data_IF_618033026876
#
_entry.id   IF_618033026876
#
_cell.length_a   1.000
_cell.length_b   1.000
_cell.length_c   1.000
_cell.angle_alpha   90.00
_cell.angle_beta   90.00
_cell.angle_gamma   90.00
#
_symmetry.space_group_name_H-M   'P 1'
#
loop_
_entity.id
_entity.type
_entity.pdbx_description
1 polymer ?
#
# COMPACT_ATOMS: atom_id res chain seq x y z
N UNK A 1 -10.50 6.88 1.39
CA UNK A 1 -12.05 6.64 1.66
C UNK A 1 -12.79 7.99 2.12
N UNK A 2 -12.66 8.61 3.14
CA UNK A 2 -13.26 9.97 2.81
C UNK A 2 -13.89 10.76 2.04
N UNK A 3 -13.01 10.99 0.71
CA UNK A 3 -13.53 11.60 -0.28
C UNK A 3 -14.18 10.71 -0.89
N UNK A 4 -14.06 9.49 -1.27
CA UNK A 4 -14.81 8.60 -1.79
C UNK A 4 -16.38 8.38 -1.02
N UNK A 5 -16.65 8.53 0.16
CA UNK A 5 -17.83 8.04 0.90
C UNK A 5 -18.47 9.60 0.52
N UNK A 6 -18.19 10.45 0.46
CA UNK A 6 -18.65 11.85 0.18
C UNK A 6 -19.14 12.11 -0.96
N UNK A 7 -18.53 11.69 -2.20
CA UNK A 7 -18.70 11.49 -3.46
C UNK A 7 -20.47 10.32 -3.71
N UNK A 8 -19.76 9.35 -3.17
CA UNK A 8 -20.96 8.63 -3.07
C UNK A 8 -22.51 8.70 -2.42
N UNK A 9 -22.25 9.04 -1.32
CA UNK A 9 -23.51 9.96 -0.76
C UNK A 9 -24.05 11.50 -1.38
N UNK A 10 -23.38 11.90 -2.29
CA UNK A 10 -23.96 12.68 -3.01
C UNK A 10 -23.90 14.52 -2.34
N UNK A 11 -22.99 14.60 -1.24
CA UNK A 11 -22.90 15.75 -0.56
C UNK A 11 -21.10 16.59 -1.36
N UNK A 12 -20.99 15.72 -2.28
CA UNK A 12 -19.98 16.61 -2.96
C UNK A 12 -19.64 16.54 -4.02
N UNK A 13 -19.95 16.88 -5.43
CA UNK A 13 -19.30 16.72 -6.67
C UNK A 13 -17.80 15.92 -6.79
N UNK A 14 -17.07 17.03 -6.32
CA UNK A 14 -15.38 16.84 -6.46
C UNK A 14 -14.80 17.51 -5.07
N UNK A 15 -13.77 16.21 -4.88
CA UNK A 15 -13.31 16.65 -3.69
C UNK A 15 -11.42 16.61 -3.97
N UNK A 16 -11.06 17.59 -3.31
CA UNK A 16 -9.59 17.13 -3.16
C UNK A 16 -9.18 16.37 -2.10
N UNK A 17 -8.31 15.58 -2.05
CA UNK A 17 -8.25 14.85 -1.10
C UNK A 17 -6.46 14.09 -1.07
N UNK A 18 -6.19 13.88 -0.05
CA UNK A 18 -4.52 14.01 0.23
C UNK A 18 -4.05 13.94 1.31
N UNK A 19 -2.66 13.49 1.43
CA UNK A 19 -1.86 13.69 2.44
C UNK A 19 -0.24 14.42 2.29
N UNK A 20 0.04 14.78 3.26
CA UNK A 20 1.34 15.33 3.55
C UNK A 20 2.18 15.10 4.74
N UNK A 21 3.38 14.52 4.94
CA UNK A 21 3.96 14.51 5.94
C UNK A 21 5.68 14.67 5.65
N UNK A 22 6.03 15.44 7.01
CA UNK A 22 7.30 16.27 6.53
C UNK A 22 7.65 15.57 7.86
N UNK A 23 8.61 14.32 8.72
CA UNK A 23 8.52 14.36 10.28
C UNK A 23 9.96 13.70 10.15
N UNK A 24 11.18 14.07 9.43
CA UNK A 24 11.87 14.24 9.24
C UNK A 24 13.10 15.30 10.31
N UNK A 25 12.82 15.13 11.39
CA UNK A 25 13.02 15.51 12.76
C UNK A 25 13.85 14.90 13.40
N UNK A 26 14.74 15.60 14.88
CA UNK A 26 15.45 14.28 15.74
C UNK A 26 14.16 14.07 17.04
N UNK A 27 13.48 14.59 16.76
CA UNK A 27 12.40 14.38 17.84
C UNK A 27 11.40 12.84 17.32
N UNK A 28 10.98 12.75 15.96
CA UNK A 28 11.05 11.54 15.07
C UNK A 28 11.58 10.42 14.94
N UNK A 29 12.49 10.74 15.18
CA UNK A 29 13.60 10.05 14.98
C UNK A 29 13.99 9.34 16.08
N UNK A 30 14.36 10.18 17.21
CA UNK A 30 14.31 9.84 18.43
C UNK A 30 13.41 8.32 18.85
N UNK A 31 12.01 8.90 18.49
CA UNK A 31 11.27 8.06 18.69
C UNK A 31 10.77 6.93 18.53
N UNK A 32 11.11 6.49 17.07
CA UNK A 32 11.24 5.33 16.39
C UNK A 32 11.91 4.28 16.71
N UNK A 33 13.59 4.76 16.85
CA UNK A 33 14.77 4.72 17.26
C UNK A 33 14.35 3.71 18.83
N UNK A 34 13.18 4.24 19.90
CA UNK A 34 13.22 3.58 20.88
C UNK A 34 12.10 2.55 21.09
N UNK A 35 11.38 2.69 19.77
CA UNK A 35 10.74 1.40 19.64
C UNK A 35 11.13 0.04 18.58
N UNK A 36 12.77 0.33 17.88
CA UNK A 36 13.54 -0.13 16.81
C UNK A 36 12.58 -0.77 15.66
N UNK A 37 11.55 0.56 15.46
CA UNK A 37 10.52 0.23 13.93
C UNK A 37 11.62 1.12 13.04
N UNK A 38 12.47 1.19 13.01
CA UNK A 38 13.72 2.49 11.89
C UNK A 38 14.78 0.91 11.70
N UNK A 39 15.20 0.84 10.72
CA UNK A 39 16.34 -0.22 10.01
C UNK A 39 17.43 0.72 10.67
N UNK A 40 18.44 -0.20 11.35
CA UNK A 40 20.26 0.30 11.85
C UNK A 40 20.73 0.70 10.51
N UNK A 41 20.48 -0.37 9.66
CA UNK A 41 21.16 -0.45 8.43
C UNK A 41 21.65 1.19 7.87
N UNK A 42 22.80 1.63 8.79
CA UNK A 42 23.49 2.98 8.01
C UNK A 42 24.34 2.57 7.71
N UNK A 43 25.19 1.83 7.50
CA UNK A 43 26.25 1.68 6.59
C UNK A 43 26.03 1.15 4.65
N UNK A 44 24.87 1.17 4.55
CA UNK A 44 24.79 0.91 3.43
C UNK A 44 23.23 1.52 3.02
N UNK A 45 23.04 3.08 2.95
CA UNK A 45 21.51 3.49 3.13
C UNK A 45 20.89 3.69 1.68
N UNK A 46 21.32 2.87 0.67
CA UNK A 46 20.93 3.19 -0.68
C UNK A 46 19.82 1.73 -0.32
N UNK A 47 20.21 0.48 -0.13
CA UNK A 47 19.86 -0.77 0.28
C UNK A 47 18.90 -0.92 2.02
N UNK A 48 18.79 0.06 2.58
CA UNK A 48 18.11 0.29 4.27
C UNK A 48 16.95 -0.41 4.15
N UNK A 49 16.13 -0.02 2.86
CA UNK A 49 14.72 -0.16 3.09
C UNK A 49 14.42 -1.43 1.95
N UNK A 50 14.72 -2.90 2.98
CA UNK A 50 13.69 -3.73 2.01
C UNK A 50 12.81 -4.57 2.60
N UNK A 51 11.59 -3.99 2.37
CA UNK A 51 10.54 -5.15 2.55
C UNK A 51 10.14 -6.21 1.79
N UNK A 52 9.76 -7.23 2.82
CA UNK A 52 9.59 -8.60 2.65
C UNK A 52 10.88 -9.67 2.52
N UNK A 53 11.79 -9.17 2.67
CA UNK A 53 13.33 -9.64 2.22
C UNK A 53 13.36 -10.10 3.81
N UNK A 54 14.12 -11.16 3.85
CA UNK A 54 14.52 -11.86 5.41
C UNK A 54 15.46 -11.27 6.02
N UNK A 55 16.23 -10.47 5.80
CA UNK A 55 17.07 -9.42 6.01
C UNK A 55 16.89 -8.26 6.62
N UNK A 56 15.51 -7.84 6.41
CA UNK A 56 14.78 -6.76 7.04
C UNK A 56 14.71 -6.20 8.58
N UNK A 57 15.19 -5.33 8.93
CA UNK A 57 15.48 -4.74 10.05
C UNK A 57 14.30 -3.36 10.45
N UNK A 58 13.48 -2.68 9.66
CA UNK A 58 12.89 -2.12 9.71
C UNK A 58 12.60 -1.17 8.86
N UNK A 59 11.86 -0.38 8.22
CA UNK A 59 11.14 0.90 7.85
C UNK A 59 12.50 2.05 7.53
N UNK A 60 12.93 2.63 6.32
CA UNK A 60 13.46 4.01 6.66
C UNK A 60 12.94 4.99 6.45
N UNK A 61 12.43 5.97 7.39
CA UNK A 61 11.81 7.24 7.97
C UNK A 61 11.72 8.00 6.61
N UNK A 62 11.01 8.45 5.93
CA UNK A 62 10.69 9.74 5.04
C UNK A 62 9.87 10.63 4.94
N UNK A 63 9.77 11.54 3.67
CA UNK A 63 8.72 12.81 3.83
C UNK A 63 8.18 12.66 2.27
N UNK A 64 6.95 13.25 2.12
CA UNK A 64 6.42 13.38 0.76
C UNK A 64 4.83 14.09 1.35
N UNK A 65 4.12 13.97 -0.35
CA UNK A 65 3.09 14.60 -0.29
C UNK A 65 2.18 13.71 -1.76
N UNK A 66 0.82 14.02 -1.58
CA UNK A 66 0.29 13.59 -2.67
C UNK A 66 -1.46 14.21 -3.01
N UNK A 67 -1.71 14.65 -3.50
CA UNK A 67 -3.11 15.44 -3.74
C UNK A 67 -3.80 14.32 -5.44
N UNK A 68 -4.60 14.04 -4.97
CA UNK A 68 -5.81 13.70 -6.06
C UNK A 68 -7.34 14.30 -6.30
N UNK A 69 -7.53 14.14 -7.25
CA UNK A 69 -8.58 14.93 -7.61
C UNK A 69 -9.62 14.05 -7.84
N UNK A 70 -10.65 14.00 -6.86
CA UNK A 70 -11.99 13.20 -6.74
C UNK A 70 -13.07 13.63 -7.41
N UNK A 71 -14.01 12.74 -8.47
CA UNK A 71 -15.08 13.41 -8.97
C UNK A 71 -16.12 12.24 -9.22
N UNK A 72 -17.20 12.72 -9.38
CA UNK A 72 -18.44 11.59 -9.96
C UNK A 72 -18.17 11.27 -10.86
N UNK A 73 -18.43 9.84 -10.87
CA UNK A 73 -17.72 9.57 -12.71
C UNK A 73 -18.52 10.23 -14.16
N UNK A 74 -19.74 10.37 -13.75
CA UNK A 74 -20.65 10.94 -14.84
C UNK A 74 -20.50 12.47 -14.71
N UNK A 75 -20.28 12.96 -13.82
CA UNK A 75 -19.99 14.68 -13.71
C UNK A 75 -18.36 14.61 -15.24
N UNK A 76 -17.45 13.92 -14.14
CA UNK A 76 -16.01 13.65 -15.25
C UNK A 76 -15.87 13.57 -16.42
N UNK A 77 -16.94 12.41 -16.91
CA UNK A 77 -16.95 11.96 -18.55
C UNK A 77 -17.85 13.15 -19.08
N UNK A 78 -18.79 13.86 -18.27
CA UNK A 78 -19.60 15.05 -19.26
C UNK A 78 -18.88 16.00 -19.29
N UNK A 79 -17.90 16.61 -18.63
CA UNK A 79 -16.79 17.34 -18.92
C UNK A 79 -15.17 17.27 -19.45
N UNK A 80 -15.42 15.84 -20.04
CA UNK A 80 -14.90 15.13 -21.20
C UNK A 80 -13.19 15.09 -20.43
N UNK A 81 -13.25 15.07 -18.48
CA UNK A 81 -11.92 15.04 -17.70
C UNK A 81 -11.37 13.63 -18.18
N UNK A 82 -9.91 13.93 -17.98
CA UNK A 82 -9.27 12.63 -17.88
C UNK A 82 -9.42 11.64 -16.40
N UNK A 83 -9.52 10.41 -16.68
CA UNK A 83 -9.85 9.68 -15.50
C UNK A 83 -8.56 8.53 -15.60
N UNK A 84 -7.84 8.68 -14.60
CA UNK A 84 -7.10 7.61 -14.48
C UNK A 84 -7.56 6.38 -14.08
N UNK A 85 -8.38 6.27 -12.87
CA UNK A 85 -8.89 5.20 -12.10
C UNK A 85 -9.68 5.53 -11.61
N UNK A 86 -10.83 4.54 -10.79
CA UNK A 86 -12.09 4.44 -10.68
C UNK A 86 -11.82 3.79 -9.54
N UNK A 87 -12.46 4.80 -8.17
CA UNK A 87 -12.38 4.04 -6.80
C UNK A 87 -13.39 3.40 -6.47
N UNK A 88 -14.03 2.22 -6.47
CA UNK A 88 -14.86 1.17 -6.13
C UNK A 88 -15.26 0.57 -4.83
N UNK A 89 -14.16 0.43 -4.33
CA UNK A 89 -14.43 0.32 -2.98
C UNK A 89 -13.32 0.91 -2.03
N UNK A 90 -13.56 1.29 -0.34
CA UNK A 90 -13.18 1.71 0.32
C UNK A 90 -13.34 0.64 1.92
N UNK A 91 -12.72 0.13 2.79
CA UNK A 91 -12.76 -0.24 3.78
C UNK A 91 -11.61 0.05 4.88
N UNK A 92 -12.41 0.60 5.87
CA UNK A 92 -11.02 0.12 7.20
C UNK A 92 -11.75 -0.84 8.59
N UNK A 93 -10.34 -1.21 9.05
CA UNK A 93 -11.03 -1.84 10.51
C UNK A 93 -9.39 -1.52 11.16
N UNK A 94 -10.00 -1.88 12.64
CA UNK A 94 -8.86 -1.66 14.12
C UNK A 94 -9.15 -2.69 14.43
N UNK A 95 -7.44 -3.27 14.37
CA UNK A 95 -6.62 -4.18 14.92
C UNK A 95 -7.32 -5.15 16.27
N UNK A 96 -7.54 -3.55 17.37
CA UNK A 96 -8.19 -3.96 18.53
C UNK A 96 -7.44 -4.78 19.26
N UNK A 97 -5.92 -4.49 19.10
CA UNK A 97 -5.47 -5.51 19.16
C UNK A 97 -3.83 -4.72 20.55
N UNK A 98 -3.13 -4.19 19.99
CA UNK A 98 -2.09 -3.38 20.55
C UNK A 98 -1.80 -1.86 19.81
N UNK A 99 -1.57 -0.93 20.64
CA UNK A 99 -1.01 -0.04 19.45
C UNK A 99 -0.02 0.35 18.54
N UNK A 100 1.06 -1.00 18.47
CA UNK A 100 1.60 -0.82 17.41
C UNK A 100 2.29 -2.05 16.82
N UNK A 101 1.39 -2.77 17.89
CA UNK A 101 1.94 -4.44 17.59
C UNK A 101 0.39 -5.11 16.59
N UNK A 102 1.13 -5.85 15.98
CA UNK A 102 0.56 -6.66 14.75
C UNK A 102 0.22 -8.24 15.02
N UNK A 103 -1.18 -8.60 15.18
CA UNK A 103 -1.08 -10.49 15.08
C UNK A 103 -0.74 -10.98 14.00
N UNK A 104 -0.08 -12.22 14.02
CA UNK A 104 0.70 -12.78 12.84
C UNK A 104 -0.52 -13.19 12.11
N UNK A 105 -1.70 -12.93 11.83
CA UNK A 105 -2.26 -13.93 11.76
C UNK A 105 -3.28 -12.57 10.00
N UNK A 106 -3.35 -11.85 10.42
CA UNK A 106 -3.45 -10.52 9.42
C UNK A 106 -5.13 -10.34 9.19
N UNK A 107 -5.92 -10.84 10.03
CA UNK A 107 -7.51 -10.87 10.75
C UNK A 107 -8.49 -9.84 10.29
N UNK A 108 -7.74 -9.12 10.68
CA UNK A 108 -8.81 -7.63 10.89
C UNK A 108 -8.35 -6.93 9.21
N UNK A 109 -7.30 -7.01 8.39
CA UNK A 109 -7.08 -6.71 7.28
C UNK A 109 -7.51 -7.44 5.86
N UNK A 110 -7.71 -8.76 6.49
CA UNK A 110 -8.17 -9.67 5.43
C UNK A 110 -9.54 -9.02 5.39
N UNK A 111 -10.19 -8.95 6.34
CA UNK A 111 -11.61 -8.06 6.96
C UNK A 111 -12.23 -7.11 5.90
N UNK A 112 -10.76 -6.20 6.31
CA UNK A 112 -10.90 -4.97 5.11
C UNK A 112 -10.62 -4.98 3.64
N UNK A 113 -9.76 -6.17 3.43
CA UNK A 113 -9.83 -6.31 1.94
C UNK A 113 -10.89 -6.68 1.46
N UNK A 114 -11.37 -8.07 2.04
CA UNK A 114 -12.74 -8.42 1.48
C UNK A 114 -13.76 -7.49 1.80
N UNK A 115 -13.95 -6.91 2.44
CA UNK A 115 -15.26 -5.53 2.40
C UNK A 115 -14.93 -4.60 1.15
N UNK A 116 -13.92 -4.45 1.24
CA UNK A 116 -13.37 -3.05 0.17
C UNK A 116 -13.33 -4.00 -0.93
N UNK A 117 -13.93 -5.29 -1.33
CA UNK A 117 -13.79 -6.05 -2.83
C UNK A 117 -15.36 -6.26 -3.13
N UNK A 118 -15.75 -6.44 -1.64
CA UNK A 118 -17.09 -6.77 -2.14
C UNK A 118 -18.21 -5.26 -2.82
N UNK A 119 -17.83 -4.68 -1.77
CA UNK A 119 -17.95 -2.80 -2.52
C UNK A 119 -18.21 -3.13 -4.30
N UNK A 120 -17.04 -2.87 -4.65
CA UNK A 120 -16.30 -2.97 -5.97
C UNK A 120 -16.79 -4.34 -6.84
N UNK A 121 -17.41 -5.15 -6.27
CA UNK A 121 -18.28 -6.49 -6.94
C UNK A 121 -16.68 -7.11 -7.39
N UNK A 122 -15.75 -7.26 -6.88
CA UNK A 122 -14.60 -7.52 -7.31
C UNK A 122 -14.05 -9.05 -6.62
N UNK A 123 -13.93 -10.25 -7.78
CA UNK A 123 -13.64 -11.59 -7.07
C UNK A 123 -12.22 -11.48 -7.15
N UNK A 124 -11.47 -12.08 -6.26
CA UNK A 124 -10.32 -12.30 -5.93
C UNK A 124 -9.30 -13.00 -7.14
N UNK A 125 -9.37 -13.01 -8.01
CA UNK A 125 -9.29 -13.52 -9.29
C UNK A 125 -8.97 -12.43 -10.18
N UNK A 126 -9.56 -11.10 -9.85
CA UNK A 126 -9.85 -10.07 -10.87
C UNK A 126 -8.62 -8.70 -10.64
N UNK A 127 -7.82 -9.22 -9.02
CA UNK A 127 -6.75 -8.41 -8.82
C UNK A 127 -5.77 -8.28 -9.48
N UNK A 128 -5.09 -7.76 -9.99
CA UNK A 128 -4.41 -7.89 -10.90
C UNK A 128 -3.19 -7.51 -10.62
N UNK A 129 -2.71 -6.37 -9.39
CA UNK A 129 -1.75 -5.74 -8.69
C UNK A 129 -2.18 -5.54 -6.88
N UNK A 130 -0.90 -5.88 -6.50
CA UNK A 130 -1.33 -5.65 -4.88
C UNK A 130 0.05 -4.56 -4.37
N UNK A 131 -0.82 -3.02 -4.28
CA UNK A 131 0.11 -2.00 -3.29
C UNK A 131 0.15 -2.11 -1.81
N UNK A 132 1.36 -3.33 -1.60
CA UNK A 132 1.58 -3.46 0.13
C UNK A 132 1.59 -2.62 0.89
N UNK A 133 1.53 -2.47 1.76
CA UNK A 133 2.09 -1.21 2.79
C UNK A 133 3.87 -1.29 2.80
N UNK A 134 4.07 -2.89 3.55
CA UNK A 134 5.47 -3.50 3.32
C UNK A 134 6.59 -2.42 3.55
N UNK A 135 6.40 -2.39 5.33
CA UNK A 135 7.41 -1.39 5.81
C UNK A 135 8.50 -1.65 6.40
N UNK A 136 9.00 -3.09 5.92
CA UNK A 136 10.24 -3.82 6.02
C UNK A 136 10.37 -3.74 8.05
N UNK A 137 9.36 -4.06 8.42
CA UNK A 137 9.02 -4.78 10.08
C UNK A 137 8.93 -5.99 9.70
N UNK A 138 9.77 -6.68 10.60
CA UNK A 138 8.89 -7.90 10.59
C UNK A 138 7.62 -8.39 10.69
N UNK A 139 6.98 -8.06 11.71
CA UNK A 139 5.50 -7.94 12.14
C UNK A 139 4.36 -8.19 11.27
N UNK A 140 4.70 -6.30 10.70
CA UNK A 140 3.92 -5.96 9.27
C UNK A 140 3.67 -7.10 8.48
N UNK A 141 5.33 -6.78 7.82
CA UNK A 141 5.63 -7.95 6.43
C UNK A 141 4.71 -9.30 6.38
N UNK A 142 4.95 -10.09 7.87
CA UNK A 142 4.31 -11.05 7.50
C UNK A 142 2.79 -10.82 8.14
N UNK A 143 2.24 -10.00 8.98
CA UNK A 143 0.36 -9.41 8.98
C UNK A 143 0.64 -9.67 7.68
N UNK A 144 0.99 -8.30 7.01
CA UNK A 144 -0.14 -8.64 5.67
C UNK A 144 0.09 -9.68 4.83
N UNK A 145 1.38 -10.50 4.43
CA UNK A 145 0.95 -11.90 3.81
C UNK A 145 -0.29 -12.55 4.33
N UNK A 146 0.15 -12.63 5.54
CA UNK A 146 -1.06 -13.58 6.00
C UNK A 146 -2.73 -13.20 5.31
N UNK A 147 -2.29 -11.80 5.20
CA UNK A 147 -3.95 -11.01 5.31
C UNK A 147 -4.47 -11.11 3.56
N UNK A 148 -3.61 -11.08 3.10
CA UNK A 148 -4.00 -11.09 1.10
C UNK A 148 -3.58 -12.84 0.83
N UNK A 149 -3.34 -13.89 1.78
CA UNK A 149 -3.53 -15.38 1.76
C UNK A 149 -4.80 -15.44 1.94
N UNK A 150 -5.25 -14.62 2.97
CA UNK A 150 -6.32 -15.04 3.76
C UNK A 150 -7.87 -14.53 2.98
N UNK A 151 -8.07 -13.50 2.30
CA UNK A 151 -8.57 -12.52 1.70
C UNK A 151 -8.51 -13.08 0.41
N UNK A 152 -7.67 -13.24 -0.27
CA UNK A 152 -7.54 -13.79 -2.14
C UNK A 152 -7.64 -15.39 -2.33
N UNK A 153 -6.82 -15.95 -0.93
CA UNK A 153 -7.19 -17.57 -1.26
C UNK A 153 -5.82 -17.96 -1.93
N UNK A 154 -6.01 -18.53 -3.06
CA UNK A 154 -5.02 -19.27 -4.03
C UNK A 154 -4.54 -18.27 -5.03
N UNK A 155 -5.25 -16.81 -5.33
CA UNK A 155 -5.19 -15.90 -5.81
C UNK A 155 -4.09 -15.17 -5.22
N UNK A 156 -3.83 -15.40 -4.46
CA UNK A 156 -2.76 -13.99 -3.63
C UNK A 156 -1.42 -14.87 -3.84
N UNK A 157 -1.05 -15.76 -4.36
CA UNK A 157 0.08 -16.31 -4.86
C UNK A 157 0.48 -16.08 -6.61
N UNK A 158 -0.28 -15.41 -7.14
CA UNK A 158 -0.75 -15.04 -9.01
C UNK A 158 -0.60 -13.65 -8.94
N UNK A 159 -0.84 -13.26 -7.73
CA UNK A 159 -1.02 -11.44 -8.43
C UNK A 159 0.36 -11.03 -7.79
N UNK A 160 1.01 -10.26 -8.70
CA UNK A 160 2.23 -9.14 -8.38
C UNK A 160 2.04 -8.38 -7.28
N UNK A 161 2.79 -8.74 -6.16
CA UNK A 161 3.19 -7.43 -4.61
C UNK A 161 4.04 -6.79 -4.69
N UNK A 162 3.85 -5.46 -4.71
CA UNK A 162 5.23 -4.33 -4.10
C UNK A 162 4.65 -3.68 -3.06
N UNK A 163 6.09 -3.04 -2.34
CA UNK A 163 6.64 -2.01 -2.17
C UNK A 163 6.94 -1.05 -2.61
N UNK A 164 6.47 0.22 -2.57
CA UNK A 164 7.17 1.44 -3.23
C UNK A 164 8.01 2.14 -2.08
N UNK A 165 7.76 1.91 -1.04
CA UNK A 165 8.69 2.04 0.34
C UNK A 165 10.08 1.47 0.18
N UNK A 166 10.37 0.74 -0.45
CA UNK A 166 12.03 -0.20 -0.96
C UNK A 166 12.41 1.17 -1.37
N UNK A 167 12.26 1.97 -2.21
CA UNK A 167 12.64 2.85 -3.31
C UNK A 167 12.34 4.60 -2.59
N UNK A 168 11.31 4.94 -1.70
CA UNK A 168 10.57 6.17 -1.46
C UNK A 168 10.67 6.65 0.02
N UNK A 169 11.02 4.79 0.94
CA UNK A 169 10.90 4.99 2.09
C UNK A 169 9.54 5.03 2.74
N UNK A 170 9.33 5.51 4.19
CA UNK A 170 8.30 5.37 5.04
C UNK A 170 7.94 6.88 5.15
N UNK A 171 6.73 7.75 4.80
CA UNK A 171 6.84 9.10 4.47
C UNK A 171 5.13 8.97 6.10
N UNK A 172 5.19 8.26 6.47
CA UNK A 172 4.36 8.10 7.60
C UNK A 172 2.82 8.07 7.09
N UNK A 173 2.08 9.39 7.49
CA UNK A 173 0.72 9.63 6.74
C UNK A 173 0.09 9.98 5.70
N UNK A 174 1.83 10.00 5.00
CA UNK A 174 1.77 10.70 3.09
C UNK A 174 1.41 9.86 2.53
N UNK A 175 2.19 8.65 3.07
CA UNK A 175 2.41 7.22 2.10
C UNK A 175 1.32 6.64 1.56
N UNK A 176 0.21 6.65 2.34
CA UNK A 176 -1.28 6.26 1.28
C UNK A 176 -1.83 6.76 0.34
N UNK A 177 -1.64 8.28 0.25
CA UNK A 177 -1.55 9.56 -1.13
C UNK A 177 -0.63 8.94 -1.74
N UNK A 178 0.21 8.74 -1.47
CA UNK A 178 1.51 8.65 -2.71
C UNK A 178 1.40 7.19 -3.33
N UNK A 179 0.83 6.15 -2.39
CA UNK A 179 0.43 4.95 -2.98
C UNK A 179 -0.29 4.95 -4.27
N UNK A 180 -1.53 5.71 -3.78
CA UNK A 180 -3.03 5.31 -4.21
C UNK A 180 -2.35 6.32 -5.91
N UNK A 181 -1.75 7.39 -5.57
CA UNK A 181 -1.03 7.95 -6.93
C UNK A 181 -0.69 7.13 -7.60
N UNK A 182 0.53 6.23 -7.41
CA UNK A 182 1.31 4.97 -7.53
C UNK A 182 0.29 3.63 -8.28
N UNK A 183 -0.46 3.46 -7.73
CA UNK A 183 -1.48 2.41 -8.29
C UNK A 183 -2.31 3.20 -9.49
N UNK A 184 -2.83 4.70 -9.24
CA UNK A 184 -3.97 4.85 -11.02
C UNK A 184 -2.40 4.74 -12.00
N UNK A 185 -1.51 5.20 -11.42
CA UNK A 185 -0.16 5.33 -12.47
C UNK A 185 0.05 3.81 -13.13
N UNK A 186 0.08 2.70 -12.39
CA UNK A 186 0.61 1.64 -12.66
C UNK A 186 -1.02 0.35 -13.45
N UNK A 187 -1.97 1.41 -13.55
CA UNK A 187 -2.92 1.05 -14.19
C UNK A 187 -2.69 2.01 -15.75
N UNK A 188 -2.58 3.01 -15.57
CA UNK A 188 -2.42 3.94 -16.57
C UNK A 188 -1.29 3.43 -17.34
N UNK A 189 -0.54 3.02 -17.06
CA UNK A 189 1.10 2.78 -17.71
C UNK A 189 1.13 1.16 -17.93
N UNK A 190 0.26 0.20 -16.92
CA UNK A 190 0.65 -1.55 -17.26
C UNK A 190 1.92 -1.95 -16.68
N UNK A 191 2.18 -1.00 -15.50
CA UNK A 191 3.26 -1.34 -15.20
C UNK A 191 3.21 -1.37 -13.05
N UNK A 192 3.60 -2.70 -13.28
CA UNK A 192 3.58 -3.02 -11.48
C UNK A 192 4.96 -2.58 -11.06
N UNK A 193 5.51 -1.62 -9.90
CA UNK A 193 6.59 -1.08 -9.79
C UNK A 193 7.40 -2.08 -9.07
N UNK A 194 9.04 -2.41 -8.86
CA UNK A 194 8.99 -3.61 -8.01
C UNK A 194 9.38 -2.92 -6.57
N UNK A 195 9.79 -3.91 -5.74
CA UNK A 195 10.29 -4.04 -4.99
C UNK A 195 11.57 -3.93 -4.92
N UNK A 196 12.20 -2.68 -4.30
CA UNK A 196 13.78 -2.52 -4.60
C UNK A 196 14.20 -3.42 -2.85
N UNK A 197 15.75 -3.60 -3.66
CA UNK A 197 16.46 -4.25 -2.34
C UNK A 197 16.16 -5.63 -2.15
N UNK A 198 14.80 -6.37 -2.53
CA UNK A 198 15.08 -7.62 -2.17
C UNK A 198 16.01 -8.62 -2.91
N UNK A 199 16.68 -9.23 -1.94
CA UNK A 199 17.69 -10.38 -2.15
C UNK A 199 17.36 -12.17 -1.78
N UNK A 200 17.31 -11.26 -0.45
CA UNK A 200 16.93 -12.91 0.35
C UNK A 200 15.69 -13.37 0.84
N UNK A 201 15.50 -13.98 -0.47
CA UNK A 201 13.91 -14.89 0.30
C UNK A 201 13.35 -15.19 1.93
N UNK A 202 11.98 -14.35 2.43
CA UNK A 202 12.05 -14.72 3.59
C UNK A 202 10.73 -16.27 3.32
N UNK A 203 10.76 -17.43 4.18
CA UNK A 203 9.76 -18.16 4.33
C UNK A 203 8.31 -17.60 5.05
N UNK A 204 8.20 -17.10 5.65
CA UNK A 204 7.35 -15.90 6.21
C UNK A 204 6.71 -15.22 5.04
N UNK A 205 7.47 -14.98 3.78
CA UNK A 205 6.68 -14.00 3.44
C UNK A 205 6.88 -14.48 1.89
N UNK A 206 6.24 -15.45 1.98
CA UNK A 206 6.18 -16.77 0.71
C UNK A 206 5.69 -16.05 -0.87
N UNK A 207 5.06 -14.42 -1.27
CA UNK A 207 4.03 -14.52 -2.06
C UNK A 207 4.99 -14.08 -3.11
N UNK A 208 4.90 -13.30 -4.05
CA UNK A 208 5.54 -12.83 -5.16
C UNK A 208 5.44 -11.35 -5.27
N UNK A 209 6.23 -10.70 -4.47
CA UNK A 209 7.10 -8.76 -4.01
C UNK A 209 7.47 -8.51 -5.40
N UNK A 210 7.75 -8.87 -6.66
CA UNK A 210 7.87 -8.61 -7.87
C UNK A 210 9.44 -7.96 -7.45
N UNK A 211 10.44 -8.79 -7.48
CA UNK A 211 11.75 -8.17 -6.96
C UNK A 211 12.16 -7.55 -7.93
N UNK A 212 12.84 -6.58 -7.49
CA UNK A 212 13.95 -5.48 -7.97
C UNK A 212 13.68 -4.96 -9.51
N UNK A 213 12.89 -5.58 -10.39
CA UNK A 213 12.64 -5.10 -11.95
C UNK A 213 11.31 -5.06 -11.86
N UNK A 214 10.57 -3.84 -12.47
CA UNK A 214 9.66 -3.65 -12.43
C UNK A 214 8.84 -4.94 -14.16
N UNK A 215 7.14 -4.73 -13.46
CA UNK A 215 7.00 -5.61 -14.27
C UNK A 215 5.82 -5.37 -15.64
N UNK A 216 5.92 -5.43 -16.73
CA UNK A 216 5.33 -4.53 -17.68
C UNK A 216 4.09 -5.98 -17.96
N UNK A 217 2.90 -5.48 -16.77
CA UNK A 217 1.66 -6.30 -17.11
C UNK A 217 0.21 -5.58 -17.11
N UNK A 218 -0.72 -5.70 -17.31
CA UNK A 218 -2.00 -5.33 -17.51
C UNK A 218 -2.03 -5.29 -16.28
N UNK A 219 -2.45 -3.63 -15.83
CA UNK A 219 -3.16 -3.47 -14.79
C UNK A 219 -4.92 -3.26 -14.84
N UNK A 220 -5.78 -3.70 -14.59
CA UNK A 220 -7.08 -3.52 -14.39
C UNK A 220 -7.78 -3.49 -13.31
N UNK A 221 -7.26 -4.40 -11.85
CA UNK A 221 -7.39 -3.77 -10.35
C UNK A 221 -6.14 -3.84 -9.66
N UNK A 222 -6.16 -2.50 -8.97
CA UNK A 222 -4.81 -2.60 -8.15
C UNK A 222 -5.40 -2.51 -6.60
N UNK A 223 -5.30 -3.03 -5.78
CA UNK A 223 -5.47 -3.54 -4.37
C UNK A 223 -4.73 -2.71 -3.86
N UNK A 224 -4.56 -1.09 -2.90
CA UNK A 224 -3.84 -0.62 -2.24
C UNK A 224 -4.38 -0.76 -0.71
N UNK A 225 -3.03 -1.38 -0.04
CA UNK A 225 -3.40 -1.16 1.55
C UNK A 225 -2.41 -0.53 2.54
N UNK A 226 -1.53 0.20 2.28
CA UNK A 226 -0.56 1.11 2.91
C UNK A 226 -1.22 2.66 2.88
#
# INVERSE_FOLDING_TARGET
GYAHQLVQDGEADVVVAGASDSPISPVTVASFDAIKATTPDNDDPAHASRPFDADRHGFVLAEGAAVLVLEELTHARRRGARVYCEIVGYANRANGYHMTGLRPDGAEMALAIEDAMRQGRIDPTDVSYISAHGSATRQNDRHETAAFKRALGQAAYQVPISSIKSMIGHSLGAIGAIEMAACALAIEYGVVPPTANWATRDPECDLDYTPNVARDVPVDVALSVG
#
